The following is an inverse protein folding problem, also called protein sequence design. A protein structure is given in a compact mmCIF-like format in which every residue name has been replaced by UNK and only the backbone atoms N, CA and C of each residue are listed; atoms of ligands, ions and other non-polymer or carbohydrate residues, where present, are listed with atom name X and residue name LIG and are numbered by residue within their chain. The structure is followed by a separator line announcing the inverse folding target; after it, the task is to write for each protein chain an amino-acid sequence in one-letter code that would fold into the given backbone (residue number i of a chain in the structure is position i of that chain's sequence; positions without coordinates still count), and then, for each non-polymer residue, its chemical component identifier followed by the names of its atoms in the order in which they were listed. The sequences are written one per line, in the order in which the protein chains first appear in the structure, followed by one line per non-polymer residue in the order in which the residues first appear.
data_IF_705966833969
#
_entry.id   IF_705966833969
#
_cell.length_a   1.000
_cell.length_b   1.000
_cell.length_c   1.000
_cell.angle_alpha   90.00
_cell.angle_beta   90.00
_cell.angle_gamma   90.00
#
_symmetry.space_group_name_H-M   'P 1'
#
loop_
_entity.id
_entity.type
_entity.pdbx_description
1 polymer ?
#
# COMPACT_ATOMS: atom_id res chain seq x y z
N UNK A 1 12.82 13.58 15.24
CA UNK A 1 11.87 13.90 14.47
C UNK A 1 11.84 15.40 13.20
N UNK A 2 11.71 14.38 11.97
CA UNK A 2 11.31 15.16 11.06
C UNK A 2 10.70 15.97 10.84
N UNK A 3 10.77 17.45 10.44
CA UNK A 3 9.48 18.54 10.44
C UNK A 3 8.73 18.50 9.35
N UNK A 4 7.53 18.59 9.29
CA UNK A 4 6.68 17.98 7.92
C UNK A 4 6.93 19.63 7.43
N UNK A 5 6.97 19.81 6.01
CA UNK A 5 7.30 20.76 5.27
C UNK A 5 6.23 21.88 5.32
N UNK A 6 6.82 22.97 5.62
CA UNK A 6 5.43 24.21 5.57
C UNK A 6 4.43 23.66 4.31
N UNK A 7 3.17 24.08 4.40
CA UNK A 7 2.36 24.40 2.97
C UNK A 7 2.36 25.42 2.18
N UNK A 8 3.41 26.53 2.63
CA UNK A 8 3.49 27.67 1.62
C UNK A 8 4.60 27.42 1.13
N UNK A 9 5.23 26.36 0.68
CA UNK A 9 6.02 25.54 -0.09
C UNK A 9 5.54 25.29 -1.39
N UNK A 10 6.31 25.52 -2.37
CA UNK A 10 5.55 25.35 -3.77
C UNK A 10 5.79 23.94 -3.82
N UNK A 11 5.00 23.01 -4.40
CA UNK A 11 5.12 21.50 -4.39
C UNK A 11 6.45 20.93 -4.54
N UNK A 12 6.91 19.85 -4.33
CA UNK A 12 8.14 19.26 -4.28
C UNK A 12 8.07 18.87 -5.93
N UNK A 13 9.06 18.96 -6.56
CA UNK A 13 9.45 18.72 -7.87
C UNK A 13 9.47 16.83 -7.60
N UNK A 14 9.26 16.11 -8.75
CA UNK A 14 9.21 14.42 -8.63
C UNK A 14 10.88 14.40 -8.63
N UNK A 15 11.58 14.93 -8.43
CA UNK A 15 13.34 14.71 -8.41
C UNK A 15 13.48 14.75 -7.19
N UNK A 16 13.23 15.84 -6.45
CA UNK A 16 13.24 16.09 -5.04
C UNK A 16 12.86 15.06 -4.27
N UNK A 17 11.51 15.20 -4.46
CA UNK A 17 10.96 14.22 -3.83
C UNK A 17 11.65 12.65 -3.62
N UNK A 18 11.97 12.49 -5.05
CA UNK A 18 12.65 11.03 -5.39
C UNK A 18 14.08 11.11 -4.23
N UNK A 19 14.79 11.84 -4.52
CA UNK A 19 15.93 12.07 -4.03
C UNK A 19 15.96 12.08 -2.20
N UNK A 20 14.72 12.57 -1.85
CA UNK A 20 14.43 12.65 -0.30
C UNK A 20 13.57 11.38 0.07
N UNK A 21 13.33 10.89 -0.80
CA UNK A 21 12.62 9.26 -0.57
C UNK A 21 13.80 8.01 -0.50
N UNK A 22 14.92 8.11 -1.65
CA UNK A 22 16.15 7.56 -1.87
C UNK A 22 17.04 7.92 -0.52
N UNK A 23 16.78 8.92 0.18
CA UNK A 23 17.85 8.91 1.13
C UNK A 23 16.85 8.48 2.58
N UNK A 24 15.42 8.31 2.64
CA UNK A 24 14.91 7.91 3.98
C UNK A 24 14.32 8.98 4.53
N UNK A 25 14.50 10.59 3.83
CA UNK A 25 14.23 11.57 4.36
C UNK A 25 12.61 12.53 4.07
N UNK A 26 11.93 11.67 3.25
CA UNK A 26 10.76 12.12 2.52
C UNK A 26 9.60 12.11 3.59
N UNK A 27 9.82 11.04 4.86
CA UNK A 27 8.50 11.13 5.97
C UNK A 27 8.48 11.00 7.18
N UNK A 28 7.90 11.40 7.67
CA UNK A 28 8.35 10.86 9.97
C UNK A 28 7.96 9.29 9.70
N UNK A 29 7.81 8.87 8.71
CA UNK A 29 7.66 7.00 8.84
C UNK A 29 9.25 6.68 7.73
N UNK A 30 9.36 7.33 7.77
CA UNK A 30 10.88 6.53 7.08
C UNK A 30 12.36 6.16 8.14
N UNK A 31 13.07 5.73 7.49
CA UNK A 31 13.00 5.03 6.19
C UNK A 31 12.17 4.05 5.58
N UNK A 32 12.03 3.73 4.39
CA UNK A 32 10.77 3.26 4.13
C UNK A 32 11.21 1.44 4.31
N UNK A 33 12.29 1.43 3.51
CA UNK A 33 12.88 -0.35 3.68
C UNK A 33 12.86 -0.73 5.20
N UNK A 34 13.94 0.02 5.63
CA UNK A 34 13.67 -0.39 7.32
C UNK A 34 12.58 -0.41 8.15
N UNK A 35 11.30 0.25 7.66
CA UNK A 35 9.63 0.26 8.24
C UNK A 35 9.37 -1.39 7.54
N UNK A 36 9.45 -1.65 5.92
CA UNK A 36 9.37 -2.85 5.66
C UNK A 36 10.10 -4.25 6.24
N UNK A 37 10.92 -3.98 6.63
CA UNK A 37 12.32 -5.08 6.89
C UNK A 37 11.54 -5.58 8.26
N UNK A 38 11.30 -4.20 9.80
CA UNK A 38 10.60 -4.22 10.46
C UNK A 38 9.59 -5.06 10.86
N UNK A 39 8.76 -5.16 9.90
CA UNK A 39 7.38 -6.01 9.93
C UNK A 39 7.66 -7.18 9.59
N UNK A 40 8.23 -7.10 8.77
CA UNK A 40 8.92 -8.52 7.82
C UNK A 40 9.50 -9.64 8.96
N UNK A 41 10.61 -9.07 9.81
CA UNK A 41 10.97 -9.67 10.74
C UNK A 41 9.85 -9.79 12.08
N UNK A 42 9.21 -9.15 12.24
CA UNK A 42 8.29 -9.34 13.36
C UNK A 42 7.19 -10.48 13.00
N UNK A 43 6.92 -10.66 11.44
CA UNK A 43 5.64 -11.72 10.76
C UNK A 43 7.21 -12.90 10.89
N UNK A 44 8.16 -13.17 10.92
CA UNK A 44 8.68 -14.33 10.98
C UNK A 44 8.59 -14.88 12.33
N UNK A 45 9.29 -13.83 13.37
CA UNK A 45 9.06 -14.06 14.81
C UNK A 45 7.30 -14.73 15.51
N UNK A 46 6.23 -13.61 15.06
CA UNK A 46 5.41 -14.12 15.02
C UNK A 46 4.03 -14.03 14.35
N UNK A 47 3.94 -15.30 13.72
CA UNK A 47 3.32 -15.50 12.65
C UNK A 47 1.81 -15.82 12.63
N UNK A 48 1.34 -16.15 13.68
CA UNK A 48 0.31 -16.34 14.23
C UNK A 48 -0.45 -15.17 14.59
N UNK A 49 0.03 -13.53 14.59
CA UNK A 49 -0.24 -12.36 14.99
C UNK A 49 -0.18 -11.14 13.86
N UNK A 50 0.79 -11.57 13.18
CA UNK A 50 1.25 -10.42 12.15
C UNK A 50 1.35 -11.30 10.44
N UNK A 51 0.25 -10.95 9.98
CA UNK A 51 -0.16 -11.07 8.31
C UNK A 51 0.55 -10.77 7.55
N UNK A 52 1.52 -10.60 7.02
CA UNK A 52 2.57 -9.93 6.04
C UNK A 52 2.44 -10.04 4.64
N UNK A 53 1.80 -9.07 4.12
CA UNK A 53 1.07 -9.28 2.76
C UNK A 53 1.64 -7.89 1.81
N UNK A 54 1.77 -8.38 -0.02
CA UNK A 54 2.19 -7.19 -0.39
C UNK A 54 1.30 -6.99 -1.36
N UNK A 55 1.53 -5.66 -1.82
CA UNK A 55 0.11 -4.93 -2.47
C UNK A 55 -0.40 -5.79 -3.92
N UNK A 56 0.76 -5.96 -4.53
CA UNK A 56 0.59 -7.04 -5.66
C UNK A 56 -0.19 -8.17 -5.88
N UNK A 57 0.04 -8.46 -4.43
CA UNK A 57 -0.72 -10.07 -4.06
C UNK A 57 -1.79 -9.70 -3.82
N UNK A 58 -2.74 -8.64 -2.98
CA UNK A 58 -3.94 -8.09 -2.86
C UNK A 58 -4.87 -8.76 -3.69
N UNK A 59 -4.19 -7.95 -5.27
CA UNK A 59 -4.87 -8.52 -6.41
C UNK A 59 -5.84 -9.76 -6.71
N UNK A 60 -4.47 -10.90 -6.19
CA UNK A 60 -5.20 -12.54 -5.98
C UNK A 60 -6.59 -12.05 -5.25
N UNK A 61 -7.92 -13.06 -5.73
CA UNK A 61 -9.10 -13.04 -5.49
C UNK A 61 -8.69 -14.28 -4.75
N UNK A 62 -7.67 -14.86 -4.45
CA UNK A 62 -7.38 -15.85 -3.51
C UNK A 62 -7.01 -15.83 -2.07
N UNK A 63 -6.84 -14.60 -1.85
CA UNK A 63 -6.15 -14.14 -0.44
C UNK A 63 -6.84 -13.55 0.67
N UNK A 64 -8.74 -13.63 -0.31
CA UNK A 64 -9.78 -13.20 1.25
C UNK A 64 -9.95 -14.43 1.79
N UNK A 65 -9.94 -15.67 1.27
CA UNK A 65 -10.00 -16.73 2.44
C UNK A 65 -8.86 -16.97 3.34
N UNK A 66 -7.43 -16.94 2.45
CA UNK A 66 -6.37 -16.80 3.64
C UNK A 66 -6.57 -15.85 4.74
N UNK A 67 -6.67 -14.37 4.42
CA UNK A 67 -6.67 -13.55 5.41
C UNK A 67 -8.30 -13.81 6.44
N UNK A 68 -8.99 -14.43 6.29
CA UNK A 68 -10.18 -14.85 6.81
C UNK A 68 -9.46 -15.67 7.98
N UNK A 69 -9.01 -16.92 7.37
CA UNK A 69 -8.49 -17.77 8.31
C UNK A 69 -7.37 -17.50 9.60
N UNK A 70 -6.36 -16.57 9.17
CA UNK A 70 -6.05 -16.02 9.68
C UNK A 70 -6.47 -15.11 10.84
N UNK A 71 -7.40 -14.43 10.44
CA UNK A 71 -8.41 -13.39 11.63
C UNK A 71 -9.20 -14.77 12.37
N UNK A 72 -8.88 -16.20 12.03
CA UNK A 72 -9.72 -16.45 13.26
C UNK A 72 -11.50 -16.93 12.82
N UNK A 73 -11.36 -16.39 11.27
CA UNK A 73 -13.06 -16.09 10.89
C UNK A 73 -13.23 -17.09 9.77
N UNK A 74 -12.76 -18.17 9.30
CA UNK A 74 -12.36 -19.21 8.20
C UNK A 74 -14.28 -19.06 7.58
N UNK A 75 -14.50 -18.78 6.32
CA UNK A 75 -15.73 -18.90 5.87
C UNK A 75 -16.33 -20.46 6.09
N UNK A 76 -17.29 -20.62 6.64
CA UNK A 76 -18.29 -21.69 6.30
C UNK A 76 -18.71 -22.15 5.19
N UNK A 77 -19.24 -23.39 4.81
CA UNK A 77 -19.82 -24.18 3.62
C UNK A 77 -21.30 -23.50 3.13
N UNK A 78 -21.76 -23.02 4.10
CA UNK A 78 -23.20 -22.04 3.65
C UNK A 78 -22.66 -21.15 3.08
N UNK A 79 -21.77 -19.95 3.39
CA UNK A 79 -21.24 -18.86 3.16
C UNK A 79 -20.68 -19.33 1.22
N UNK A 80 -19.96 -19.96 1.29
CA UNK A 80 -19.24 -20.21 0.45
C UNK A 80 -20.49 -20.65 -1.02
N UNK A 81 -21.57 -21.73 -0.52
CA UNK A 81 -22.11 -21.78 -1.42
C UNK A 81 -23.25 -20.55 -1.92
N UNK A 82 -23.22 -19.81 -0.62
CA UNK A 82 -23.83 -17.91 -0.92
C UNK A 82 -23.25 -16.92 -1.59
N UNK A 83 -22.23 -17.47 -2.02
CA UNK A 83 -20.66 -16.76 -2.60
C UNK A 83 -20.49 -15.57 -2.03
N UNK A 84 -20.29 -15.64 -0.76
CA UNK A 84 -19.94 -14.41 0.04
C UNK A 84 -18.63 -14.27 -0.28
N UNK A 85 -17.95 -14.66 -0.62
CA UNK A 85 -16.35 -14.14 -0.74
C UNK A 85 -16.58 -13.56 -1.90
N UNK A 86 -17.33 -14.07 -3.34
CA UNK A 86 -17.25 -13.25 -4.62
C UNK A 86 -17.79 -11.82 -4.51
N UNK A 87 -18.77 -11.69 -3.27
CA UNK A 87 -19.75 -10.57 -2.66
C UNK A 87 -18.72 -9.64 -1.91
N UNK A 88 -17.70 -9.94 -1.11
CA UNK A 88 -16.56 -9.61 -0.59
C UNK A 88 -15.93 -8.65 -1.34
N UNK A 89 -15.46 -9.68 -2.27
CA UNK A 89 -14.15 -8.95 -3.85
C UNK A 89 -15.27 -7.80 -4.41
N UNK A 90 -16.28 -8.10 -4.68
CA UNK A 90 -16.88 -7.07 -5.57
C UNK A 90 -17.51 -5.77 -4.68
N UNK A 91 -17.50 -6.00 -3.63
CA UNK A 91 -17.79 -4.56 -2.19
C UNK A 91 -16.25 -3.90 -2.28
N UNK A 92 -15.21 -5.22 -2.21
CA UNK A 92 -14.08 -3.85 -2.14
C UNK A 92 -13.10 -3.75 -2.85
N UNK A 93 -14.21 -3.96 -4.46
CA UNK A 93 -13.30 -3.61 -5.68
C UNK A 93 -12.74 -2.05 -5.86
N UNK A 94 -11.39 -1.75 -5.65
CA UNK A 94 -11.10 -0.04 -6.31
C UNK A 94 -12.45 0.51 -7.15
N UNK A 95 -12.96 0.06 -8.32
CA UNK A 95 -13.51 0.49 -9.13
C UNK A 95 -14.75 1.21 -8.53
N UNK A 96 -15.82 -0.07 -7.35
CA UNK A 96 -16.74 0.38 -6.70
C UNK A 96 -15.94 1.16 -5.54
N UNK A 97 -14.97 0.91 -4.70
CA UNK A 97 -14.98 1.81 -3.80
C UNK A 97 -14.62 3.27 -4.42
N UNK A 98 -13.97 3.31 -5.32
CA UNK A 98 -13.12 5.03 -5.63
C UNK A 98 -14.70 5.71 -6.32
N UNK A 99 -15.51 4.92 -6.88
CA UNK A 99 -17.38 5.33 -7.43
C UNK A 99 -18.42 5.53 -6.19
N UNK A 100 -17.84 5.22 -5.20
CA UNK A 100 -18.86 5.86 -3.88
C UNK A 100 -19.12 7.00 -3.83
N UNK A 101 -20.28 7.68 -3.50
CA UNK A 101 -20.39 9.11 -3.33
C UNK A 101 -19.90 9.98 -1.90
N UNK A 102 -19.44 8.59 -1.47
CA UNK A 102 -18.64 9.40 -0.34
C UNK A 102 -17.37 9.53 -0.29
N UNK A 103 -16.83 8.78 -0.89
CA UNK A 103 -15.49 9.02 -1.47
C UNK A 103 -14.86 10.01 -2.56
N UNK A 104 -16.52 10.13 -3.58
CA UNK A 104 -15.76 10.93 -4.62
C UNK A 104 -16.15 12.67 -3.90
N UNK A 105 -17.26 12.69 -3.14
CA UNK A 105 -17.67 14.28 -2.33
C UNK A 105 -17.89 14.54 -1.21
N UNK A 106 -17.24 13.49 -0.24
CA UNK A 106 -16.84 13.00 0.66
C UNK A 106 -15.92 13.79 1.06
N UNK A 107 -15.19 13.88 2.40
CA UNK A 107 -14.11 14.90 3.01
C UNK A 107 -13.66 14.26 4.58
N UNK A 108 -12.04 13.70 4.94
CA UNK A 108 -12.05 13.44 6.18
C UNK A 108 -11.97 14.87 6.80
N UNK A 109 -11.30 15.70 6.38
CA UNK A 109 -11.60 16.90 7.11
C UNK A 109 -11.42 18.10 6.09
N UNK A 110 -11.81 19.63 6.41
CA UNK A 110 -11.46 20.70 6.03
C UNK A 110 -10.32 20.79 4.79
N UNK A 111 -9.31 19.93 4.91
CA UNK A 111 -8.15 20.38 3.84
C UNK A 111 -8.08 18.61 3.18
N UNK A 112 -8.69 17.59 3.83
CA UNK A 112 -8.50 16.28 2.81
C UNK A 112 -9.90 15.61 2.03
N UNK A 113 -10.18 16.04 0.89
CA UNK A 113 -10.93 15.04 -0.37
C UNK A 113 -10.67 13.77 0.32
N UNK A 114 -11.78 13.10 0.10
CA UNK A 114 -11.64 11.50 0.29
C UNK A 114 -11.34 10.95 -1.35
N UNK A 115 -11.54 11.86 -2.71
CA UNK A 115 -11.06 11.14 -3.93
C UNK A 115 -9.63 11.19 -4.06
N UNK A 116 -8.72 11.77 -2.81
CA UNK A 116 -7.49 11.90 -3.20
C UNK A 116 -6.80 10.55 -2.82
N UNK A 117 -7.23 9.57 -2.15
CA UNK A 117 -7.46 8.11 -1.44
C UNK A 117 -7.56 7.39 -2.54
N UNK A 118 -7.83 7.57 -3.81
CA UNK A 118 -8.18 6.91 -4.83
C UNK A 118 -7.48 7.28 -6.31
N UNK A 119 -6.66 7.06 -6.71
CA UNK A 119 -5.82 7.59 -7.78
C UNK A 119 -6.05 6.30 -9.03
N UNK A 120 -5.35 5.42 -8.67
CA UNK A 120 -5.43 4.24 -10.15
C UNK A 120 -5.26 3.21 -9.74
N UNK A 121 -5.05 2.53 -8.52
CA UNK A 121 -5.07 1.41 -8.12
C UNK A 121 -4.69 0.35 -8.99
N UNK A 122 -3.22 0.92 -9.68
CA UNK A 122 -2.87 0.15 -10.48
C UNK A 122 -1.71 -0.25 -10.09
N UNK A 123 -0.80 -1.86 -10.81
CA UNK A 123 0.40 -2.18 -10.29
C UNK A 123 1.76 -1.46 -11.60
N UNK A 124 2.77 -0.80 -11.30
CA UNK A 124 3.28 -0.81 -12.42
C UNK A 124 3.49 1.23 -12.85
N UNK A 125 2.54 1.09 -12.61
CA UNK A 125 2.28 2.78 -12.92
C UNK A 125 3.37 3.91 -12.66
N UNK A 126 4.59 3.58 -12.09
CA UNK A 126 6.08 4.06 -11.19
C UNK A 126 6.43 4.19 -12.97
N UNK A 127 6.39 3.24 -14.09
CA UNK A 127 7.40 3.59 -15.50
C UNK A 127 6.58 4.86 -16.06
N UNK A 128 5.42 5.41 -15.78
CA UNK A 128 4.87 6.62 -16.50
C UNK A 128 5.24 8.13 -15.70
N UNK A 129 5.81 8.07 -14.56
CA UNK A 129 6.39 9.16 -13.44
C UNK A 129 8.12 8.79 -13.63
N UNK A 130 8.99 7.88 -13.46
CA UNK A 130 10.09 8.24 -12.96
C UNK A 130 10.82 7.43 -14.14
N UNK A 131 11.97 8.52 -14.23
CA UNK A 131 12.94 7.43 -15.18
C UNK A 131 13.52 6.63 -15.26
N UNK A 132 14.11 5.89 -15.90
CA UNK A 132 14.79 4.54 -16.09
C UNK A 132 15.75 4.27 -14.97
N UNK A 133 16.64 5.56 -14.89
CA UNK A 133 17.82 6.05 -14.39
C UNK A 133 17.15 6.00 -13.01
N UNK A 134 16.02 6.20 -12.08
CA UNK A 134 15.13 6.55 -11.32
C UNK A 134 15.03 4.87 -10.43
N UNK A 135 14.30 4.68 -11.53
CA UNK A 135 14.15 3.28 -11.23
C UNK A 135 14.94 2.37 -10.89
N UNK A 136 16.04 2.40 -11.82
CA UNK A 136 17.16 1.36 -11.56
C UNK A 136 17.83 2.00 -9.78
N UNK A 137 18.06 2.96 -9.62
CA UNK A 137 18.90 3.10 -8.07
C UNK A 137 18.00 2.81 -6.93
N UNK A 138 16.47 2.56 -7.63
CA UNK A 138 15.66 2.68 -6.27
C UNK A 138 15.64 0.75 -6.38
N UNK A 139 15.49 0.15 -7.70
CA UNK A 139 16.15 -0.95 -7.69
C UNK A 139 16.94 -1.80 -7.13
N UNK A 140 18.29 -0.98 -7.20
CA UNK A 140 19.63 -1.17 -6.42
C UNK A 140 19.30 -0.72 -4.61
N UNK A 141 19.12 0.29 -4.71
CA UNK A 141 18.69 0.45 -3.31
C UNK A 141 17.79 -0.60 -2.34
N UNK A 142 16.62 -1.09 -2.71
CA UNK A 142 16.10 -2.47 -2.37
C UNK A 142 16.51 -3.17 -2.64
N UNK A 143 17.50 -3.80 -3.40
CA UNK A 143 17.77 -5.09 -3.46
C UNK A 143 19.31 -5.33 -2.47
N UNK A 144 19.51 -4.11 -2.35
CA UNK A 144 20.44 -3.68 -1.25
C UNK A 144 20.43 -3.89 0.36
N UNK A 145 18.72 -3.60 0.39
CA UNK A 145 18.44 -3.37 1.76
C UNK A 145 17.69 -4.50 2.40
N UNK A 146 16.83 -5.00 1.24
CA UNK A 146 15.90 -6.07 1.15
C UNK A 146 16.67 -7.77 0.61
N UNK A 147 18.04 -7.79 0.64
CA UNK A 147 18.48 -9.01 0.40
C UNK A 147 17.54 -9.99 0.90
N UNK A 148 17.23 -10.94 0.22
CA UNK A 148 16.68 -12.64 0.70
C UNK A 148 15.37 -12.16 1.73
N UNK A 149 14.78 -11.19 1.15
CA UNK A 149 13.26 -11.21 1.87
C UNK A 149 12.43 -11.23 0.38
N UNK A 150 13.01 -11.06 -0.85
CA UNK A 150 12.03 -11.04 -1.94
C UNK A 150 12.56 -12.08 -2.82
#
# INVERSE_FOLDING_TARGET
MAKMRSKDLPPLSLEEAFKLFSKGLFSGYGPFWNHVLGYWNASMECPQRIFFLRYEELKKETLINVMAEFLGQPFSMEEERKRVVEEIIKLCRFKRLSNLEVNKNGSLNAFTKNDMFFRKGEVGDWSNHLTTQMAESLDQITNEKLHGIF
#
